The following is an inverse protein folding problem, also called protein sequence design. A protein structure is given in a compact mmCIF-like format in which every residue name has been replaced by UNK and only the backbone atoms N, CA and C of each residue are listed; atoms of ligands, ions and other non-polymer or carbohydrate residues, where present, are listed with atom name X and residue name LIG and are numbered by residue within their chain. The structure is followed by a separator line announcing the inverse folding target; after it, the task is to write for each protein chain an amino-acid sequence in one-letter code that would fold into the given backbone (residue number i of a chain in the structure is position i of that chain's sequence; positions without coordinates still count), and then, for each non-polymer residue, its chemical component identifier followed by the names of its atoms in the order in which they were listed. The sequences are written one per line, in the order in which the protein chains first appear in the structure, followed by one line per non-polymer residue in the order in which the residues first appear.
data_IF_196318389372
#
_entry.id   IF_196318389372
#
_cell.length_a   1.000
_cell.length_b   1.000
_cell.length_c   1.000
_cell.angle_alpha   90.00
_cell.angle_beta   90.00
_cell.angle_gamma   90.00
#
_symmetry.space_group_name_H-M   'P 1'
#
loop_
_entity.id
_entity.type
_entity.pdbx_description
1 polymer ?
#
# COMPACT_ATOMS: atom_id res chain seq x y z
N UNK A 1 -2.13 -20.89 -17.98
CA UNK A 1 -2.64 -20.06 -17.14
C UNK A 1 -4.48 -20.06 -17.07
N UNK A 2 -5.38 -20.42 -18.01
CA UNK A 2 -6.66 -20.30 -18.20
C UNK A 2 -7.23 -22.48 -17.93
N UNK A 3 -6.19 -23.04 -17.49
CA UNK A 3 -6.32 -24.55 -18.11
C UNK A 3 -5.32 -25.25 -16.93
N UNK A 4 -5.44 -24.48 -16.06
CA UNK A 4 -4.84 -25.25 -14.68
C UNK A 4 -5.99 -25.59 -13.92
N UNK A 5 -5.42 -26.70 -12.89
CA UNK A 5 -6.56 -26.94 -12.00
C UNK A 5 -6.62 -26.22 -10.80
N UNK A 6 -7.48 -26.06 -10.50
CA UNK A 6 -8.03 -24.81 -9.03
C UNK A 6 -7.56 -25.15 -7.88
N UNK A 7 -6.16 -24.66 -7.28
CA UNK A 7 -6.11 -24.54 -6.19
C UNK A 7 -7.24 -24.73 -4.86
N UNK A 8 -6.94 -25.41 -3.84
CA UNK A 8 -7.89 -25.97 -2.84
C UNK A 8 -8.85 -24.75 -2.24
N UNK A 9 -8.27 -23.27 -2.52
CA UNK A 9 -8.81 -22.31 -1.59
C UNK A 9 -10.13 -21.77 -3.14
N UNK A 10 -9.67 -21.88 -4.52
CA UNK A 10 -10.68 -21.91 -5.40
C UNK A 10 -11.53 -22.82 -5.13
N UNK A 11 -11.34 -23.88 -5.08
CA UNK A 11 -12.68 -25.15 -4.85
C UNK A 11 -13.23 -24.62 -3.87
N UNK A 12 -13.30 -24.24 -2.77
CA UNK A 12 -13.75 -23.91 -1.60
C UNK A 12 -14.55 -22.73 -1.88
N UNK A 13 -13.94 -21.70 -2.35
CA UNK A 13 -14.67 -20.64 -2.58
C UNK A 13 -15.68 -20.17 -3.55
N UNK A 14 -15.56 -21.66 -4.88
CA UNK A 14 -16.82 -21.35 -5.81
C UNK A 14 -17.84 -22.49 -5.46
N UNK A 15 -17.44 -24.13 -4.18
CA UNK A 15 -18.70 -24.22 -3.78
C UNK A 15 -19.05 -23.42 -3.05
N UNK A 16 -18.91 -22.83 -1.96
CA UNK A 16 -19.28 -21.46 -1.22
C UNK A 16 -20.30 -20.98 -2.06
N UNK A 17 -19.92 -19.91 -2.89
CA UNK A 17 -20.63 -19.41 -4.39
C UNK A 17 -22.04 -20.06 -4.80
N UNK A 18 -21.69 -21.81 -5.07
CA UNK A 18 -22.70 -22.39 -5.93
C UNK A 18 -23.66 -22.54 -4.35
N UNK A 19 -22.97 -23.14 -3.54
CA UNK A 19 -24.47 -22.88 -2.14
C UNK A 19 -25.05 -21.31 -2.27
N UNK A 20 -24.58 -20.62 -1.77
CA UNK A 20 -25.48 -19.25 -1.66
C UNK A 20 -25.76 -18.89 -2.94
N UNK A 21 -25.46 -19.35 -4.11
CA UNK A 21 -26.27 -19.11 -5.32
C UNK A 21 -27.62 -19.78 -5.63
N UNK A 22 -27.68 -21.18 -5.00
CA UNK A 22 -29.07 -22.14 -4.71
C UNK A 22 -29.87 -21.62 -3.66
N UNK A 23 -29.22 -21.13 -2.43
CA UNK A 23 -29.77 -20.59 -1.37
C UNK A 23 -30.81 -19.41 -1.77
N UNK A 24 -29.81 -18.39 -2.31
CA UNK A 24 -30.30 -17.04 -2.91
C UNK A 24 -31.66 -17.47 -3.65
N UNK A 25 -31.68 -18.34 -4.89
CA UNK A 25 -32.97 -18.43 -5.71
C UNK A 25 -33.89 -19.43 -4.87
N UNK A 26 -33.28 -20.24 -4.12
CA UNK A 26 -34.71 -21.25 -3.17
C UNK A 26 -35.60 -19.86 -2.55
N UNK A 27 -34.73 -18.92 -1.93
CA UNK A 27 -35.85 -17.72 -1.12
C UNK A 27 -35.90 -17.07 -1.66
N UNK A 28 -36.38 -17.21 -3.00
CA UNK A 28 -37.53 -16.18 -4.04
C UNK A 28 -35.98 -14.85 -4.54
N UNK A 29 -34.80 -14.92 -4.33
CA UNK A 29 -33.77 -13.98 -5.04
C UNK A 29 -34.15 -14.16 -6.56
N UNK A 30 -33.62 -13.67 -7.41
CA UNK A 30 -33.53 -12.89 -8.38
C UNK A 30 -32.43 -11.66 -9.08
N UNK A 31 -32.12 -11.77 -10.20
CA UNK A 31 -31.25 -10.83 -10.95
C UNK A 31 -30.03 -10.46 -9.97
N UNK A 32 -29.49 -11.07 -9.63
CA UNK A 32 -28.17 -10.64 -8.58
C UNK A 32 -26.60 -11.37 -8.88
N UNK A 33 -25.89 -11.00 -9.12
CA UNK A 33 -24.35 -11.42 -9.13
C UNK A 33 -24.56 -11.60 -7.47
N UNK A 34 -23.99 -13.04 -7.75
CA UNK A 34 -23.68 -13.70 -5.74
C UNK A 34 -21.83 -13.63 -5.69
N UNK A 35 -21.75 -12.95 -4.47
CA UNK A 35 -20.24 -12.42 -4.22
C UNK A 35 -20.10 -12.70 -2.63
N UNK A 36 -18.86 -13.02 -2.36
CA UNK A 36 -18.63 -13.58 -0.82
C UNK A 36 -17.44 -12.10 -0.36
N UNK A 37 -17.87 -10.84 0.44
CA UNK A 37 -17.12 -10.01 0.72
C UNK A 37 -16.94 -10.12 2.32
N UNK A 38 -15.60 -9.72 2.60
CA UNK A 38 -14.93 -9.94 3.89
C UNK A 38 -15.55 -11.26 4.72
N UNK A 39 -15.75 -12.64 4.27
CA UNK A 39 -16.08 -13.84 4.21
C UNK A 39 -17.39 -13.74 4.52
N UNK A 40 -18.57 -12.73 4.11
CA UNK A 40 -20.08 -12.79 3.87
C UNK A 40 -20.76 -12.72 2.63
N UNK A 41 -21.75 -13.90 2.64
CA UNK A 41 -22.21 -13.79 1.15
C UNK A 41 -23.30 -12.37 1.50
N UNK A 42 -23.23 -11.44 0.10
CA UNK A 42 -23.31 -10.27 -0.17
C UNK A 42 -24.24 -10.45 -1.38
N UNK A 43 -25.07 -10.31 -1.91
CA UNK A 43 -25.66 -10.52 -3.44
C UNK A 43 -25.88 -9.42 -3.86
N UNK A 44 -25.18 -8.77 -5.34
CA UNK A 44 -24.92 -7.81 -5.65
C UNK A 44 -26.14 -7.48 -6.94
N UNK A 45 -27.34 -6.56 -6.48
CA UNK A 45 -28.32 -6.77 -7.89
C UNK A 45 -27.67 -5.60 -8.99
N UNK A 46 -28.49 -6.85 -10.53
CA UNK A 46 -28.01 -5.87 -11.31
C UNK A 46 -28.53 -4.62 -11.76
N UNK A 47 -29.55 -4.30 -11.01
CA UNK A 47 -29.62 -2.51 -11.08
C UNK A 47 -29.28 -1.67 -10.38
N UNK A 48 -28.07 -1.92 -9.99
CA UNK A 48 -27.20 -1.66 -8.78
C UNK A 48 -25.73 -1.41 -9.46
N UNK A 49 -25.30 -2.51 -10.22
CA UNK A 49 -23.65 -2.74 -10.75
C UNK A 49 -24.05 -2.33 -12.50
N UNK A 50 -25.57 -2.20 -13.06
CA UNK A 50 -25.07 -2.41 -14.10
C UNK A 50 -25.40 -0.49 -14.64
N UNK A 51 -24.83 -0.01 -15.24
CA UNK A 51 -24.84 1.23 -15.79
C UNK A 51 -26.67 1.15 -17.02
N UNK A 52 -26.91 2.09 -16.13
CA UNK A 52 -28.99 2.29 -16.74
C UNK A 52 -28.29 2.17 -18.68
N UNK A 53 -27.69 2.89 -18.81
CA UNK A 53 -27.47 3.81 -20.73
C UNK A 53 -26.51 2.15 -21.30
N UNK A 54 -25.36 1.97 -20.81
CA UNK A 54 -24.58 0.90 -21.35
C UNK A 54 -24.64 -0.40 -21.24
N UNK A 55 -25.92 -0.49 -20.24
CA UNK A 55 -25.85 -2.22 -20.24
C UNK A 55 -24.81 -3.36 -19.62
N UNK A 56 -23.74 -2.39 -19.32
CA UNK A 56 -22.54 -3.05 -19.00
C UNK A 56 -22.43 -3.22 -16.95
N UNK A 57 -21.39 -3.58 -16.76
CA UNK A 57 -20.85 -3.82 -15.45
C UNK A 57 -19.99 -2.70 -15.00
N UNK A 58 -20.13 -1.74 -14.21
CA UNK A 58 -18.83 -1.02 -13.86
C UNK A 58 -17.72 -1.33 -13.62
N UNK A 59 -16.55 -1.07 -14.57
CA UNK A 59 -15.22 -1.30 -14.35
C UNK A 59 -15.00 -1.10 -12.68
N UNK A 60 -14.62 -1.65 -12.14
CA UNK A 60 -13.95 -1.69 -10.82
C UNK A 60 -12.56 -0.98 -11.07
N UNK A 61 -12.05 -0.02 -11.34
CA UNK A 61 -10.46 0.24 -11.39
C UNK A 61 -9.88 -0.30 -9.99
N UNK A 62 -8.68 -0.58 -10.16
CA UNK A 62 -7.64 -0.62 -8.58
C UNK A 62 -7.56 0.47 -8.16
N UNK A 63 -8.19 0.95 -6.59
CA UNK A 63 -7.66 2.14 -5.97
C UNK A 63 -6.00 2.15 -5.71
N UNK A 64 -5.07 2.86 -6.17
CA UNK A 64 -3.86 2.58 -6.31
C UNK A 64 -3.41 3.76 -5.26
N UNK A 65 -3.81 4.51 -4.60
CA UNK A 65 -4.15 5.54 -3.26
C UNK A 65 -4.56 4.65 -1.92
N UNK A 66 -5.17 3.38 -2.28
CA UNK A 66 -5.39 2.12 -0.24
C UNK A 66 -3.72 1.94 0.18
N UNK A 67 -3.88 1.95 1.34
CA UNK A 67 -2.80 1.18 1.90
C UNK A 67 -2.25 -0.46 1.46
N UNK A 68 -3.56 -1.29 1.42
CA UNK A 68 -3.21 -2.05 0.75
C UNK A 68 -2.79 -2.09 -0.67
N UNK A 69 -2.80 -1.35 -1.39
CA UNK A 69 -2.40 -1.84 -2.41
C UNK A 69 -1.02 -0.99 -2.45
N UNK A 70 -0.45 0.19 -1.80
CA UNK A 70 0.73 0.43 -1.13
C UNK A 70 1.68 -0.52 -0.77
N UNK A 71 1.23 -1.45 0.57
CA UNK A 71 1.92 -1.85 0.69
C UNK A 71 2.01 -3.46 -0.06
N UNK A 72 1.13 -4.17 -0.87
CA UNK A 72 1.30 -5.28 -1.59
C UNK A 72 2.45 -4.71 -2.86
N UNK A 73 2.65 -3.56 -3.24
CA UNK A 73 3.57 -2.34 -4.03
C UNK A 73 4.76 -2.51 -3.68
N UNK A 74 5.04 -2.37 -2.29
CA UNK A 74 6.67 -2.23 -1.67
C UNK A 74 7.03 -3.75 -1.76
N UNK A 75 6.00 -4.82 -1.35
CA UNK A 75 6.66 -6.51 -1.28
C UNK A 75 7.03 -6.80 -2.61
N UNK A 76 6.43 -6.18 -3.53
CA UNK A 76 6.49 -6.68 -5.11
C UNK A 76 7.96 -6.87 -5.91
N UNK A 77 8.41 -7.76 -6.27
CA UNK A 77 10.22 -7.82 -6.87
C UNK A 77 9.94 -7.61 -8.16
N UNK A 78 9.87 -5.78 -8.49
CA UNK A 78 9.48 -4.89 -9.64
C UNK A 78 10.62 -3.63 -9.67
N UNK A 79 10.95 -3.38 -10.55
CA UNK A 79 12.01 -2.45 -10.87
C UNK A 79 10.81 -1.18 -10.24
N UNK A 80 11.66 -0.43 -9.41
CA UNK A 80 10.62 1.27 -8.74
C UNK A 80 12.03 2.21 -9.03
N UNK A 81 11.60 3.67 -8.69
CA UNK A 81 12.31 4.44 -8.77
C UNK A 81 13.84 4.61 -8.03
N UNK A 82 14.09 3.99 -7.24
CA UNK A 82 14.74 3.88 -6.25
C UNK A 82 16.20 3.18 -6.69
N UNK A 83 15.69 2.05 -7.78
CA UNK A 83 16.41 1.21 -8.32
C UNK A 83 17.26 2.06 -9.58
N UNK A 84 16.94 2.95 -10.18
CA UNK A 84 17.46 3.87 -11.01
C UNK A 84 18.05 5.15 -10.78
N UNK A 85 17.93 5.67 -9.58
CA UNK A 85 18.59 6.56 -8.65
C UNK A 85 19.68 6.08 -8.33
N UNK A 86 20.00 4.88 -7.39
CA UNK A 86 21.68 4.30 -7.06
C UNK A 86 22.41 4.05 -8.69
N UNK A 87 23.29 4.55 -8.76
CA UNK A 87 24.44 3.86 -9.82
C UNK A 87 24.56 2.73 -9.75
N UNK A 88 25.11 2.15 -8.42
CA UNK A 88 25.17 0.99 -8.30
C UNK A 88 24.55 -0.25 -8.72
N UNK A 89 23.14 -0.02 -7.91
CA UNK A 89 22.45 -1.09 -8.19
C UNK A 89 21.70 -0.88 -10.14
N UNK A 90 22.03 0.05 -10.39
CA UNK A 90 21.74 0.00 -11.81
C UNK A 90 22.83 -0.34 -12.86
N UNK A 91 23.88 -0.06 -12.44
CA UNK A 91 24.79 -0.68 -13.23
C UNK A 91 24.66 -2.50 -12.93
N UNK A 92 24.52 -2.91 -12.08
CA UNK A 92 24.19 -4.87 -11.45
C UNK A 92 23.23 -5.49 -12.52
N UNK A 93 21.92 -4.18 -12.43
CA UNK A 93 21.05 -4.79 -13.68
C UNK A 93 20.93 -4.54 -14.57
N UNK A 94 21.29 -3.24 -15.25
CA UNK A 94 22.49 -3.58 -16.59
C UNK A 94 22.83 -4.90 -17.43
N UNK A 95 24.49 -5.18 -15.98
CA UNK A 95 24.90 -6.19 -16.36
C UNK A 95 24.29 -7.36 -16.38
N UNK A 96 23.57 -8.05 -15.27
CA UNK A 96 22.51 -9.12 -15.11
C UNK A 96 22.03 -9.11 -16.87
N UNK A 97 21.41 -8.00 -17.48
CA UNK A 97 20.86 -8.65 -18.78
C UNK A 97 21.63 -8.09 -19.79
N UNK A 98 23.26 -8.01 -19.68
CA UNK A 98 24.12 -7.65 -20.57
C UNK A 98 23.91 -6.78 -21.46
N UNK A 99 23.62 -5.57 -20.79
CA UNK A 99 23.66 -4.26 -21.43
C UNK A 99 24.16 -3.24 -21.40
N UNK A 100 23.96 -2.02 -21.78
CA UNK A 100 24.93 -1.23 -21.21
C UNK A 100 23.96 0.15 -20.21
N UNK A 101 24.46 0.45 -19.78
CA UNK A 101 23.83 1.64 -18.86
C UNK A 101 22.54 2.47 -19.76
N UNK A 102 22.69 2.95 -20.79
CA UNK A 102 22.02 3.96 -21.05
C UNK A 102 21.31 2.98 -22.16
N UNK A 103 21.18 1.84 -23.01
CA UNK A 103 20.36 0.50 -23.24
C UNK A 103 19.31 0.31 -22.21
N UNK A 104 20.05 -0.08 -21.39
CA UNK A 104 19.02 -0.84 -20.00
C UNK A 104 17.74 0.76 -19.93
N UNK A 105 18.57 2.01 -19.17
CA UNK A 105 17.56 3.03 -19.28
C UNK A 105 16.60 3.13 -20.39
N UNK A 106 17.00 3.55 -21.64
CA UNK A 106 16.18 3.25 -22.99
C UNK A 106 14.71 2.25 -22.83
N UNK A 107 15.34 1.18 -22.51
CA UNK A 107 14.53 -0.13 -22.42
C UNK A 107 13.33 -0.24 -21.31
N UNK A 108 14.17 0.16 -20.42
CA UNK A 108 12.79 -0.03 -18.93
C UNK A 108 12.57 1.08 -18.02
N UNK A 109 12.92 2.32 -18.41
CA UNK A 109 12.96 3.23 -17.68
C UNK A 109 11.28 4.19 -18.02
N UNK A 110 10.84 3.47 -18.68
CA UNK A 110 9.27 3.49 -18.74
C UNK A 110 8.52 3.09 -18.10
N UNK A 111 8.93 2.05 -17.06
CA UNK A 111 8.51 1.31 -16.48
C UNK A 111 8.17 1.90 -15.31
N UNK A 112 8.75 2.91 -15.04
CA UNK A 112 9.12 3.87 -13.54
C UNK A 112 8.32 5.19 -13.68
N UNK A 113 7.88 5.64 -14.68
CA UNK A 113 7.58 7.10 -15.10
C UNK A 113 6.45 7.27 -13.92
N UNK A 114 5.70 6.10 -13.47
CA UNK A 114 3.91 6.30 -13.28
C UNK A 114 4.38 5.47 -11.67
N UNK A 115 5.64 5.39 -11.32
CA UNK A 115 5.72 4.91 -10.27
C UNK A 115 5.55 5.78 -8.92
N UNK A 116 5.27 5.43 -7.87
CA UNK A 116 3.91 6.21 -7.08
C UNK A 116 5.26 5.71 -5.36
N UNK A 117 5.87 5.21 -5.40
CA UNK A 117 6.57 4.79 -4.17
C UNK A 117 7.81 5.85 -3.78
N UNK A 118 8.36 7.19 -4.11
CA UNK A 118 8.83 8.25 -4.55
C UNK A 118 8.18 8.70 -3.19
N UNK A 119 6.46 9.44 -3.29
CA UNK A 119 6.02 10.47 -2.70
C UNK A 119 6.03 9.56 -0.91
N UNK A 120 5.81 8.57 -0.92
CA UNK A 120 5.31 7.41 0.51
C UNK A 120 6.72 7.43 0.86
N UNK A 121 7.64 7.37 0.65
CA UNK A 121 9.17 7.61 0.97
C UNK A 121 9.66 8.50 1.50
N UNK A 122 9.38 9.53 0.39
CA UNK A 122 10.08 10.74 1.09
C UNK A 122 8.93 11.58 1.98
N UNK A 123 7.99 11.35 1.84
CA UNK A 123 7.10 12.06 3.08
C UNK A 123 6.80 11.12 4.31
N UNK A 124 6.94 10.07 4.44
CA UNK A 124 7.22 9.20 6.04
C UNK A 124 8.46 9.44 6.68
N UNK A 125 9.45 9.86 5.31
CA UNK A 125 11.01 10.14 5.78
C UNK A 125 11.28 11.61 6.11
N UNK A 126 10.06 12.14 5.93
CA UNK A 126 10.08 13.83 6.32
C UNK A 126 9.15 14.24 7.72
N UNK A 127 8.04 13.24 7.87
CA UNK A 127 7.38 13.12 9.03
C UNK A 127 8.12 12.58 10.28
N UNK A 128 8.78 11.17 9.61
CA UNK A 128 9.72 10.80 11.17
C UNK A 128 10.89 11.74 11.23
N UNK A 129 11.56 12.50 10.33
CA UNK A 129 12.52 13.82 11.08
C UNK A 129 11.83 14.80 11.88
N UNK A 130 11.14 15.33 11.48
CA UNK A 130 10.17 16.60 12.29
C UNK A 130 9.76 15.88 13.30
N UNK A 131 8.93 14.37 13.79
CA UNK A 131 8.64 14.10 15.01
C UNK A 131 10.39 13.51 15.80
N UNK A 132 11.13 13.26 15.35
CA UNK A 132 12.67 12.93 16.01
C UNK A 132 13.01 14.01 16.25
N UNK A 133 12.73 15.39 15.08
CA UNK A 133 13.00 16.56 15.78
C UNK A 133 12.57 17.56 17.07
N UNK A 134 11.05 17.35 17.20
CA UNK A 134 10.70 17.52 17.92
C UNK A 134 10.67 17.15 19.25
N UNK A 135 10.57 15.68 19.75
CA UNK A 135 11.46 14.87 20.30
C UNK A 135 12.78 15.33 21.19
N UNK A 136 13.70 15.44 20.16
CA UNK A 136 14.63 15.72 20.60
C UNK A 136 14.68 17.06 21.26
N UNK A 137 14.19 18.46 20.52
CA UNK A 137 13.95 19.44 20.93
C UNK A 137 13.02 19.45 22.93
N UNK A 138 12.29 18.30 22.92
CA UNK A 138 12.00 18.51 24.13
C UNK A 138 12.74 18.08 24.82
N UNK A 139 13.41 17.04 25.09
CA UNK A 139 14.65 16.63 25.56
C UNK A 139 15.57 17.67 26.23
N UNK A 140 15.90 18.52 24.96
CA UNK A 140 16.72 19.20 25.65
C UNK A 140 16.09 20.85 26.49
N UNK A 141 14.95 20.50 26.09
CA UNK A 141 14.20 21.66 27.12
C UNK A 141 13.75 21.37 28.32
N UNK A 142 14.15 19.93 28.48
CA UNK A 142 13.92 19.36 30.03
C UNK A 142 15.40 19.49 30.51
N UNK A 143 16.20 19.18 29.73
CA UNK A 143 16.89 19.53 30.59
C UNK A 143 17.65 20.66 31.23
N UNK A 144 17.95 21.54 30.21
CA UNK A 144 17.65 23.14 30.79
C UNK A 144 17.01 23.71 31.73
N UNK A 145 16.04 22.68 32.07
CA UNK A 145 14.82 23.26 33.03
C UNK A 145 15.39 22.39 34.71
N UNK A 146 16.01 21.50 34.13
CA UNK A 146 16.59 21.03 35.21
C UNK A 146 17.60 21.67 36.15
N UNK A 147 18.40 22.16 34.49
CA UNK A 147 19.75 22.60 35.17
C UNK A 147 19.51 24.41 36.10
N UNK A 148 18.37 24.76 35.59
CA UNK A 148 17.44 25.95 36.39
C UNK A 148 17.32 25.77 37.42
N UNK A 149 16.40 24.61 37.70
CA UNK A 149 15.90 24.34 39.23
C UNK A 149 17.01 24.32 40.01
N UNK A 150 18.26 23.25 39.60
CA UNK A 150 19.22 23.10 40.41
C UNK A 150 19.85 24.23 41.08
N UNK A 151 20.05 25.27 39.76
CA UNK A 151 20.81 26.62 40.38
C UNK A 151 19.87 27.55 41.11
N UNK A 152 18.48 27.56 41.14
CA UNK A 152 17.55 27.87 42.09
C UNK A 152 17.95 27.35 43.70
N UNK A 153 17.90 26.27 43.88
CA UNK A 153 18.27 25.35 44.85
C UNK A 153 19.52 25.93 45.93
N UNK A 154 20.48 25.48 44.55
CA UNK A 154 21.88 25.73 45.16
C UNK A 154 22.25 27.55 45.36
N UNK A 155 21.49 28.63 44.93
CA UNK A 155 21.42 29.99 44.90
C UNK A 155 20.27 30.21 46.77
N UNK A 156 19.56 29.25 46.98
CA UNK A 156 18.60 29.77 48.39
C UNK A 156 19.42 28.99 49.54
N UNK A 157 20.51 28.08 49.02
CA UNK A 157 21.37 27.22 50.31
C UNK A 157 22.15 28.48 50.77
N UNK A 158 22.59 29.55 50.06
CA UNK A 158 23.74 30.32 50.52
C UNK A 158 23.20 31.57 51.31
N UNK A 159 21.99 31.60 51.42
CA UNK A 159 21.50 33.07 51.82
C UNK A 159 20.93 32.26 53.54
N UNK A 160 20.81 31.77 54.22
CA UNK A 160 20.24 31.34 55.54
C UNK A 160 21.36 30.94 56.38
#
# INVERSE_FOLDING_TARGET
LRCADPIPYDMEYTRDLGYCAAEFIMNGGNAAMISIQNGNFVPMYFKDILDPKTKKTKVRMVDVTSEYYQIARRYMLRLNLDDFNDPHELAKFADTCKLNIDEFREKFQYIIQNDRTDRTSKAISTRLTEEMKTVREAAEAATDKKDKEEKEKTGKKQKA
#
